data_IF_111181655976
#
_entry.id   IF_111181655976
#
_cell.length_a   1.000
_cell.length_b   1.000
_cell.length_c   1.000
_cell.angle_alpha   90.00
_cell.angle_beta   90.00
_cell.angle_gamma   90.00
#
_symmetry.space_group_name_H-M   'P 1'
#
loop_
_entity.id
_entity.type
_entity.pdbx_description
1 polymer ?
#
# COMPACT_ATOMS: atom_id res chain seq x y z
N UNK A 1 18.17 -22.54 -33.04
CA UNK A 1 18.28 -20.95 -33.25
C UNK A 1 18.01 -20.53 -34.43
N UNK A 2 16.94 -21.01 -35.48
CA UNK A 2 16.56 -20.45 -36.75
C UNK A 2 15.35 -19.33 -36.52
N UNK A 3 14.86 -18.65 -35.61
CA UNK A 3 13.93 -18.06 -35.88
C UNK A 3 14.41 -16.47 -35.73
N UNK A 4 13.76 -15.55 -37.02
CA UNK A 4 14.37 -14.30 -36.26
C UNK A 4 13.68 -13.42 -35.45
N UNK A 5 14.80 -12.65 -35.15
CA UNK A 5 15.15 -11.55 -34.22
C UNK A 5 13.23 -11.19 -34.17
N UNK A 6 12.82 -10.64 -33.15
CA UNK A 6 11.56 -9.76 -32.88
C UNK A 6 12.05 -8.60 -33.37
N UNK A 7 10.82 -7.79 -34.21
CA UNK A 7 11.32 -6.12 -34.36
C UNK A 7 9.88 -5.51 -33.90
N UNK A 8 9.96 -4.65 -33.51
CA UNK A 8 9.15 -3.70 -33.07
C UNK A 8 8.16 -3.43 -33.81
N UNK A 9 6.55 -3.56 -33.63
CA UNK A 9 5.32 -3.19 -34.77
C UNK A 9 4.87 -1.84 -34.47
N UNK A 10 5.23 -1.03 -34.59
CA UNK A 10 4.39 0.49 -34.35
C UNK A 10 3.12 0.26 -34.31
N UNK A 11 2.68 -0.84 -35.39
CA UNK A 11 0.92 -0.68 -35.21
C UNK A 11 0.21 -1.35 -34.11
N UNK A 12 1.46 -2.08 -32.82
CA UNK A 12 0.55 -2.68 -31.88
C UNK A 12 1.20 -1.91 -30.75
N UNK A 13 1.82 -0.71 -30.86
CA UNK A 13 1.97 0.15 -29.73
C UNK A 13 0.29 1.07 -29.53
N UNK A 14 0.15 0.77 -28.29
CA UNK A 14 -1.03 1.79 -27.26
C UNK A 14 -0.87 2.82 -26.46
N UNK A 15 -0.94 3.69 -26.72
CA UNK A 15 -0.74 4.70 -25.42
C UNK A 15 -1.94 4.77 -24.77
N UNK A 16 -3.07 4.16 -24.72
CA UNK A 16 -3.96 4.51 -23.80
C UNK A 16 -4.16 3.18 -23.37
N UNK A 17 -4.01 2.00 -24.08
CA UNK A 17 -3.93 0.80 -23.21
C UNK A 17 -2.52 0.89 -22.54
N UNK A 18 -1.16 1.46 -22.57
CA UNK A 18 -0.15 1.13 -21.26
C UNK A 18 -0.88 2.54 -20.12
N UNK A 19 -1.80 3.64 -20.62
CA UNK A 19 -1.90 4.35 -19.49
C UNK A 19 -2.65 4.17 -18.95
N UNK A 20 -3.87 3.27 -19.12
CA UNK A 20 -4.83 2.36 -18.19
C UNK A 20 -4.48 1.51 -17.47
N UNK A 21 -3.24 0.88 -18.25
CA UNK A 21 -2.88 -0.37 -17.15
C UNK A 21 -2.14 0.05 -16.21
N UNK A 22 -1.11 1.44 -16.69
CA UNK A 22 -0.74 1.82 -15.59
C UNK A 22 -1.01 2.20 -14.54
N UNK A 23 -2.53 3.43 -14.78
CA UNK A 23 -3.22 3.38 -13.66
C UNK A 23 -3.50 2.18 -12.71
N UNK A 24 -4.18 0.89 -13.37
CA UNK A 24 -4.60 -0.21 -12.89
C UNK A 24 -3.13 -0.74 -11.75
N UNK A 25 -2.25 -0.90 -12.53
CA UNK A 25 -0.81 -1.28 -11.77
C UNK A 25 -0.68 -0.52 -10.09
N UNK A 26 -0.68 0.86 -10.35
CA UNK A 26 -0.21 2.05 -9.44
C UNK A 26 -1.25 1.36 -8.37
N UNK A 27 -2.88 1.19 -8.75
CA UNK A 27 -3.96 1.34 -7.98
C UNK A 27 -3.80 0.40 -7.16
N UNK A 28 -3.19 -1.12 -7.61
CA UNK A 28 -2.99 -2.12 -7.44
C UNK A 28 -1.65 -2.15 -5.93
N UNK A 29 -1.08 -1.08 -5.84
CA UNK A 29 0.85 -1.12 -5.26
C UNK A 29 0.21 -0.24 -4.17
N UNK A 30 -0.92 0.71 -4.62
CA UNK A 30 -1.32 1.52 -3.30
C UNK A 30 -2.23 1.06 -2.70
N UNK A 31 -3.04 -0.15 -2.85
CA UNK A 31 -3.65 -1.26 -2.05
C UNK A 31 -2.73 -2.11 -1.08
N UNK A 32 -1.75 -2.05 -2.02
CA UNK A 32 -1.04 -3.29 -1.08
C UNK A 32 -0.04 -2.52 0.11
N UNK A 33 0.55 -1.17 -0.23
CA UNK A 33 1.09 -0.44 0.52
C UNK A 33 0.01 -0.01 1.60
N UNK A 34 -0.79 0.79 1.44
CA UNK A 34 -2.14 0.54 2.43
C UNK A 34 -2.14 -0.68 3.48
N UNK A 35 -2.28 -1.94 2.94
CA UNK A 35 -2.43 -2.95 3.87
C UNK A 35 -1.26 -3.39 4.10
N UNK A 36 -0.42 -3.19 4.16
CA UNK A 36 1.16 -2.86 4.55
C UNK A 36 1.22 -2.21 5.97
N UNK A 37 0.95 -1.31 5.53
CA UNK A 37 0.77 -0.33 6.38
C UNK A 37 0.01 -0.41 7.98
N UNK A 38 -0.79 -0.83 7.51
CA UNK A 38 -2.07 -1.81 8.67
C UNK A 38 -1.57 -3.04 9.00
N UNK A 39 -0.70 -3.73 8.62
CA UNK A 39 -0.44 -5.06 8.73
C UNK A 39 -1.38 -6.01 8.58
N UNK A 40 -2.24 -5.81 7.41
CA UNK A 40 -2.81 -6.79 7.46
C UNK A 40 -2.24 -8.02 6.45
N UNK A 41 -2.79 -9.18 7.08
CA UNK A 41 -1.80 -10.42 6.50
C UNK A 41 -2.69 -10.86 5.22
N UNK A 42 -1.35 -10.91 4.22
CA UNK A 42 -1.69 -11.01 2.70
C UNK A 42 -2.69 -11.79 2.46
N UNK A 43 -3.33 -12.93 2.61
CA UNK A 43 -4.41 -13.84 2.19
C UNK A 43 -5.70 -13.37 3.40
N UNK A 44 -5.72 -12.39 3.95
CA UNK A 44 -6.94 -11.56 4.06
C UNK A 44 -8.03 -10.63 3.50
N UNK A 45 -8.93 -11.08 2.61
CA UNK A 45 -9.42 -10.48 1.69
C UNK A 45 -10.21 -9.05 2.57
N UNK A 46 -10.53 -7.91 1.89
CA UNK A 46 -10.52 -6.47 2.51
C UNK A 46 -11.60 -5.77 0.87
N UNK A 47 -12.61 -5.44 1.86
CA UNK A 47 -13.59 -4.74 0.78
C UNK A 47 -12.02 -3.24 0.10
N UNK A 48 -12.51 -3.07 -1.17
CA UNK A 48 -11.98 -1.48 -1.57
C UNK A 48 -13.18 -1.01 -2.41
N UNK A 49 -13.03 0.49 -2.58
CA UNK A 49 -13.67 1.33 -3.11
C UNK A 49 -12.70 2.05 -4.04
N UNK A 50 -12.52 2.29 -5.60
CA UNK A 50 -12.30 3.20 -6.08
C UNK A 50 -13.00 3.96 -6.93
N UNK A 51 -12.61 5.54 -6.84
CA UNK A 51 -13.32 6.63 -7.42
C UNK A 51 -12.72 6.93 -8.41
N UNK A 52 -12.83 6.67 -10.04
CA UNK A 52 -12.15 6.68 -11.37
C UNK A 52 -12.94 8.10 -12.03
N UNK A 53 -12.12 8.70 -12.76
CA UNK A 53 -12.32 9.98 -13.48
C UNK A 53 -13.00 8.42 -14.71
N UNK A 54 -14.29 9.82 -15.39
CA UNK A 54 -15.44 9.15 -16.22
C UNK A 54 -14.50 8.41 -17.72
N UNK A 55 -13.10 8.87 -18.07
CA UNK A 55 -12.27 8.07 -19.17
C UNK A 55 -11.92 6.67 -18.37
N UNK A 56 -11.56 6.89 -17.72
CA UNK A 56 -10.77 5.27 -16.73
C UNK A 56 -12.26 4.40 -16.45
N UNK A 57 -12.83 4.94 -15.83
CA UNK A 57 -14.01 4.51 -15.38
C UNK A 57 -14.23 2.60 -16.04
N UNK A 58 -14.58 2.76 -17.00
CA UNK A 58 -15.05 1.86 -17.94
C UNK A 58 -13.97 0.64 -18.30
N UNK A 59 -12.61 1.51 -18.17
CA UNK A 59 -11.38 0.40 -17.95
C UNK A 59 -10.93 -0.60 -16.87
N UNK A 60 -11.11 0.40 -16.38
CA UNK A 60 -11.12 0.02 -14.42
C UNK A 60 -12.07 -1.44 -13.94
N UNK A 61 -13.54 -1.18 -14.63
CA UNK A 61 -14.36 -2.05 -14.47
C UNK A 61 -14.28 -3.25 -14.87
N UNK A 62 -13.82 -3.36 -16.50
CA UNK A 62 -13.41 -4.17 -17.53
C UNK A 62 -12.21 -5.11 -17.00
N UNK A 63 -11.24 -4.82 -15.97
CA UNK A 63 -10.05 -5.34 -15.53
C UNK A 63 -10.25 -5.56 -13.90
N UNK A 64 -11.56 -5.25 -13.73
CA UNK A 64 -11.41 -5.47 -12.03
C UNK A 64 -11.11 -6.91 -11.59
N UNK A 65 -10.85 -7.90 -12.43
CA UNK A 65 -10.30 -8.90 -11.81
C UNK A 65 -9.15 -8.98 -11.50
N UNK A 66 -8.55 -8.01 -11.88
CA UNK A 66 -6.96 -7.78 -11.73
C UNK A 66 -7.03 -6.89 -10.37
N UNK A 67 -7.76 -6.23 -9.83
CA UNK A 67 -7.77 -5.68 -8.62
C UNK A 67 -8.23 -6.63 -7.76
N UNK A 68 -8.81 -7.45 -7.85
CA UNK A 68 -9.61 -8.53 -7.02
C UNK A 68 -8.07 -9.86 -6.63
N UNK A 69 -7.79 -9.76 -7.99
CA UNK A 69 -7.08 -10.98 -7.27
C UNK A 69 -5.42 -10.16 -7.00
N UNK A 70 -4.73 -9.10 -7.40
CA UNK A 70 -3.40 -8.80 -6.95
C UNK A 70 -3.64 -7.90 -5.91
N UNK A 71 -4.45 -7.12 -5.60
CA UNK A 71 -5.23 -6.55 -4.44
C UNK A 71 -5.73 -7.29 -2.98
N UNK A 72 -5.89 -8.39 -3.24
CA UNK A 72 -6.24 -9.63 -2.49
C UNK A 72 -8.12 -8.83 -1.79
N UNK A 73 -8.78 -8.47 -3.00
CA UNK A 73 -9.87 -8.00 -2.62
C UNK A 73 -11.00 -8.67 -2.46
N UNK A 74 -11.78 -8.09 -1.06
CA UNK A 74 -13.02 -9.47 -1.54
C UNK A 74 -14.65 -8.71 -1.96
N UNK A 75 -14.36 -7.10 -2.20
CA UNK A 75 -15.41 -6.53 -3.02
C UNK A 75 -14.76 -5.39 -3.38
N UNK A 76 -14.99 -5.43 -4.88
CA UNK A 76 -14.60 -4.14 -5.36
C UNK A 76 -15.90 -3.01 -6.10
N UNK A 77 -15.89 -1.93 -5.42
CA UNK A 77 -16.96 -0.97 -5.75
C UNK A 77 -16.43 0.51 -6.49
N UNK A 78 -16.72 0.45 -7.88
CA UNK A 78 -16.32 1.20 -8.30
C UNK A 78 -17.31 2.72 -8.85
N UNK A 79 -16.82 3.63 -8.80
CA UNK A 79 -17.47 4.64 -8.33
C UNK A 79 -17.31 6.45 -9.21
N UNK A 80 -18.05 6.59 -9.66
CA UNK A 80 -17.40 8.21 -10.43
C UNK A 80 -16.26 9.34 -9.08
N UNK A 81 -15.21 9.90 -9.36
CA UNK A 81 -15.13 10.73 -9.20
C UNK A 81 -15.85 11.51 -7.93
N UNK A 82 -16.53 11.77 -8.51
CA UNK A 82 -18.08 13.05 -7.78
C UNK A 82 -18.49 12.13 -6.49
N UNK A 83 -18.43 10.74 -6.30
CA UNK A 83 -19.16 9.92 -5.25
C UNK A 83 -18.39 10.71 -3.97
N UNK A 84 -19.86 9.97 -2.99
CA UNK A 84 -19.28 10.80 -2.00
C UNK A 84 -17.99 9.71 -1.08
N UNK A 85 -16.72 10.11 -0.40
CA UNK A 85 -15.96 9.85 0.02
C UNK A 85 -16.23 8.78 1.30
N UNK A 86 -16.05 7.88 1.56
CA UNK A 86 -15.83 6.90 2.70
C UNK A 86 -15.50 7.56 3.96
N UNK A 87 -16.42 7.85 5.46
CA UNK A 87 -15.87 8.09 6.56
C UNK A 87 -14.69 6.53 6.78
N UNK A 88 -13.94 6.91 7.59
CA UNK A 88 -12.97 6.01 8.47
C UNK A 88 -12.50 5.18 7.31
N UNK A 89 -11.72 5.74 5.95
CA UNK A 89 -11.09 4.76 5.50
C UNK A 89 -9.34 5.02 5.10
N UNK A 90 -8.60 4.43 5.03
CA UNK A 90 -7.27 4.57 4.23
C UNK A 90 -7.62 5.44 2.81
N UNK A 91 -6.97 6.34 2.10
CA UNK A 91 -7.13 7.03 0.70
C UNK A 91 -5.72 7.25 0.21
N UNK A 92 -5.74 6.47 -0.73
CA UNK A 92 -4.45 6.68 -2.02
C UNK A 92 -5.11 7.32 -3.37
N UNK A 93 -4.40 8.38 -3.51
CA UNK A 93 -4.70 9.17 -4.71
C UNK A 93 -3.88 8.58 -6.07
N UNK A 94 -4.02 7.97 -7.09
CA UNK A 94 -3.29 7.47 -8.38
C UNK A 94 -3.55 7.94 -9.63
N UNK A 95 -2.46 8.29 -10.53
CA UNK A 95 -3.43 8.74 -11.94
C UNK A 95 -4.30 9.12 -12.18
N UNK A 96 -5.37 10.03 -11.91
CA UNK A 96 -6.77 9.62 -11.76
C UNK A 96 -7.78 8.92 -11.60
N UNK A 97 -7.19 8.29 -10.16
CA UNK A 97 -7.94 7.02 -9.66
C UNK A 97 -7.91 7.50 -7.95
N UNK A 98 -8.52 7.64 -7.52
CA UNK A 98 -8.75 7.67 -6.15
C UNK A 98 -9.55 6.24 -5.41
N UNK A 99 -8.53 5.78 -4.30
CA UNK A 99 -8.38 3.95 -3.95
C UNK A 99 -8.95 4.48 -2.48
N UNK A 100 -9.83 3.98 -2.01
CA UNK A 100 -10.21 3.89 -0.73
C UNK A 100 -10.26 2.51 -0.08
N UNK A 101 -9.81 1.94 0.72
CA UNK A 101 -9.68 0.87 1.78
C UNK A 101 -10.46 1.24 3.09
N UNK A 102 -11.54 0.82 3.28
CA UNK A 102 -12.64 0.90 4.59
C UNK A 102 -11.62 0.06 5.85
N UNK A 103 -11.43 0.61 6.65
CA UNK A 103 -10.53 0.73 8.14
C UNK A 103 -11.52 -0.67 8.77
N UNK A 104 -12.87 -0.15 8.66
CA UNK A 104 -14.28 -1.05 9.35
C UNK A 104 -13.50 -2.78 9.33
N UNK A 105 -13.35 -3.46 10.68
CA UNK A 105 -12.96 -4.91 10.42
C UNK A 105 -11.84 -5.08 9.89
N UNK A 106 -10.59 -4.48 9.79
CA UNK A 106 -9.83 -4.67 9.35
C UNK A 106 -8.32 -4.70 10.22
N UNK A 107 -8.54 -3.85 11.13
CA UNK A 107 -7.32 -3.91 11.91
C UNK A 107 -8.00 -4.08 13.55
N UNK A 108 -7.29 -5.15 13.55
CA UNK A 108 -7.48 -5.89 15.36
C UNK A 108 -6.97 -4.97 16.53
N UNK A 109 -7.26 -3.68 17.27
CA UNK A 109 -7.13 -3.20 17.61
C UNK A 109 -6.20 -3.38 19.39
N UNK A 110 -6.79 -5.10 19.00
CA UNK A 110 -6.30 -5.57 20.27
C UNK A 110 -4.58 -5.97 20.17
N UNK A 111 -4.49 -6.67 18.89
CA UNK A 111 -3.26 -6.84 18.68
C UNK A 111 -2.94 -5.66 17.86
N UNK A 112 -3.03 -4.41 17.29
CA UNK A 112 -1.95 -2.90 17.20
C UNK A 112 -1.61 -2.73 18.60
N UNK A 113 -2.61 -2.51 19.62
CA UNK A 113 -1.94 -2.01 20.99
C UNK A 113 -0.93 -3.48 21.49
N UNK A 114 -0.60 -4.53 21.61
CA UNK A 114 -0.20 -5.28 21.82
C UNK A 114 1.12 -5.26 21.02
N UNK A 115 1.31 -4.73 19.74
CA UNK A 115 2.10 -4.82 18.72
C UNK A 115 3.18 -3.57 19.37
N UNK A 116 2.49 -2.69 19.53
CA UNK A 116 2.61 -1.11 19.77
C UNK A 116 3.13 -1.33 21.18
N UNK A 117 2.91 -1.95 22.23
CA UNK A 117 3.08 -2.15 23.42
C UNK A 117 4.55 -2.94 23.43
N UNK A 118 4.86 -4.15 22.30
CA UNK A 118 5.70 -4.32 22.24
C UNK A 118 7.14 -3.76 22.06
N UNK A 119 6.65 -2.86 20.94
CA UNK A 119 7.76 -1.86 20.64
C UNK A 119 8.22 -1.16 21.43
N UNK A 120 7.42 -0.39 21.81
CA UNK A 120 7.59 0.52 22.99
C UNK A 120 8.43 -0.05 23.91
N UNK A 121 8.30 -1.10 24.71
CA UNK A 121 9.11 -2.13 25.62
C UNK A 121 10.40 -2.26 25.28
N UNK A 122 10.82 -1.94 23.83
CA UNK A 122 11.61 -2.36 23.11
C UNK A 122 12.78 -1.41 23.40
N UNK A 123 11.70 -0.07 22.85
CA UNK A 123 12.93 1.11 23.09
C UNK A 123 13.22 1.82 24.31
N UNK A 124 12.11 1.49 25.62
CA UNK A 124 12.42 1.57 26.25
C UNK A 124 13.88 0.76 27.00
N UNK A 125 13.66 -0.05 26.90
CA UNK A 125 15.46 -0.99 26.95
C UNK A 125 16.55 -0.25 26.60
N UNK A 126 16.41 -0.30 24.76
CA UNK A 126 17.62 0.66 24.26
C UNK A 126 17.33 1.41 25.66
N UNK A 127 16.77 2.69 25.11
CA UNK A 127 16.97 3.82 26.31
C UNK A 127 17.31 3.71 27.48
N UNK A 128 16.94 3.07 27.93
CA UNK A 128 17.50 2.56 29.63
C UNK A 128 19.25 1.86 29.11
N UNK A 129 19.58 1.12 28.30
CA UNK A 129 21.03 0.90 27.55
C UNK A 129 21.81 2.13 27.64
N UNK A 130 21.03 2.76 26.63
CA UNK A 130 22.23 3.90 26.05
C UNK A 130 22.02 4.96 27.23
N UNK A 131 21.04 5.35 27.92
CA UNK A 131 21.60 5.84 29.31
C UNK A 131 22.31 5.18 30.27
N UNK A 132 22.69 4.04 30.63
CA UNK A 132 23.04 3.26 31.46
C UNK A 132 24.81 3.15 30.89
N UNK A 133 25.14 3.78 29.19
CA UNK A 133 26.21 3.56 28.81
C UNK A 133 26.85 5.25 29.29
N UNK A 134 25.72 6.14 28.78
CA UNK A 134 25.99 7.03 29.38
C UNK A 134 26.42 7.67 30.77
N UNK A 135 25.69 7.25 31.74
CA UNK A 135 26.05 7.26 32.82
C UNK A 135 26.73 6.91 33.60
N UNK A 136 27.81 5.85 33.16
CA UNK A 136 29.01 5.51 33.00
C UNK A 136 30.15 6.30 33.06
N UNK A 137 30.86 6.34 34.23
CA UNK A 137 31.96 7.76 33.74
C UNK A 137 32.79 7.11 33.38
N UNK A 138 33.27 5.65 33.38
CA UNK A 138 34.44 4.81 32.56
C UNK A 138 34.05 4.48 31.13
N UNK A 139 32.85 5.13 30.61
CA UNK A 139 32.78 4.73 29.79
C UNK A 139 32.75 5.94 28.54
N UNK A 140 32.41 7.55 28.78
CA UNK A 140 32.72 8.48 28.85
C UNK A 140 34.17 8.91 29.10
N UNK A 141 35.29 8.04 29.86
CA UNK A 141 36.92 8.30 30.40
C UNK A 141 37.35 7.86 28.92
N UNK A 142 37.01 6.59 28.42
CA UNK A 142 37.73 6.08 27.37
C UNK A 142 36.83 6.27 26.26
N UNK A 143 35.86 6.79 25.67
CA UNK A 143 35.21 7.46 24.31
C UNK A 143 36.35 8.02 23.61
N UNK A 144 36.60 7.54 22.37
CA UNK A 144 37.37 8.85 21.60
C UNK A 144 37.14 9.62 21.25
N UNK A 145 37.43 10.77 21.56
CA UNK A 145 37.07 12.11 20.44
C UNK A 145 36.63 12.28 19.55
N UNK A 146 35.54 12.92 19.44
CA UNK A 146 34.59 12.91 18.01
C UNK A 146 35.10 13.98 16.79
#
# INVERSE_FOLDING_TARGET
MISKWPEADAALMDDEAERLMGAIMESIKAIRNMRAEVNVPPGKKVPAIMLAAADLKAGVEANANYVHLMGAISELTVLDDTAAKPENAMAAVVSGIEVYLPLAGLIDVEKENQRLNKELTTIEKELKRVEGKLSNEGFLAKAPEA
#
